data_IF_218594457691
#
_entry.id   IF_218594457691
#
_cell.length_a   1.000
_cell.length_b   1.000
_cell.length_c   1.000
_cell.angle_alpha   90.00
_cell.angle_beta   90.00
_cell.angle_gamma   90.00
#
_symmetry.space_group_name_H-M   'P 1'
#
loop_
_entity.id
_entity.type
_entity.pdbx_description
1 polymer ?
#
# COMPACT_ATOMS: atom_id res chain seq x y z
N UNK A 1 -15.23 -4.80 14.68
CA UNK A 1 -14.06 -3.66 15.32
C UNK A 1 -12.93 -4.41 14.88
N UNK A 2 -12.04 -4.27 14.28
CA UNK A 2 -10.37 -5.17 14.69
C UNK A 2 -10.27 -5.80 15.35
N UNK A 3 -10.07 -6.76 15.93
CA UNK A 3 -9.16 -6.81 17.23
C UNK A 3 -8.27 -6.63 17.44
N UNK A 4 -7.83 -6.00 18.85
CA UNK A 4 -6.79 -4.98 18.94
C UNK A 4 -5.17 -6.34 19.21
N UNK A 5 -5.62 -7.38 19.13
CA UNK A 5 -4.79 -8.29 19.55
C UNK A 5 -4.43 -8.82 18.32
N UNK A 6 -4.94 -8.80 16.74
CA UNK A 6 -4.65 -9.05 15.57
C UNK A 6 -3.77 -7.66 15.11
N UNK A 7 -4.31 -6.64 15.76
CA UNK A 7 -3.90 -5.52 14.97
C UNK A 7 -2.20 -5.30 15.61
N UNK A 8 -1.85 -5.48 16.68
CA UNK A 8 -0.68 -5.67 17.59
C UNK A 8 0.31 -6.62 16.99
N UNK A 9 -0.12 -7.60 16.87
CA UNK A 9 0.47 -8.62 15.84
C UNK A 9 1.14 -8.05 14.69
N UNK A 10 0.08 -7.60 13.74
CA UNK A 10 0.59 -7.40 12.32
C UNK A 10 1.72 -6.04 12.31
N UNK A 11 1.00 -5.09 13.02
CA UNK A 11 2.48 -3.91 13.85
C UNK A 11 3.36 -4.53 13.77
N UNK A 12 3.58 -5.40 15.22
CA UNK A 12 4.70 -5.93 15.62
C UNK A 12 5.81 -6.67 14.36
N UNK A 13 4.77 -7.72 13.33
CA UNK A 13 5.08 -8.07 12.11
C UNK A 13 5.66 -7.31 11.06
N UNK A 14 4.86 -6.42 11.11
CA UNK A 14 5.66 -5.29 9.76
C UNK A 14 7.19 -4.40 10.46
N UNK A 15 7.01 -4.35 11.89
CA UNK A 15 8.22 -3.67 12.14
C UNK A 15 9.47 -4.41 12.29
N UNK A 16 9.10 -5.88 12.43
CA UNK A 16 10.43 -6.51 12.55
C UNK A 16 10.68 -7.08 10.89
N UNK A 17 9.92 -6.92 10.11
CA UNK A 17 9.93 -7.14 9.31
C UNK A 17 10.85 -6.13 8.01
N UNK A 18 10.39 -5.17 8.31
CA UNK A 18 10.76 -3.75 8.21
C UNK A 18 12.40 -3.23 8.20
N UNK A 19 12.68 -3.67 9.77
CA UNK A 19 13.61 -3.25 10.48
C UNK A 19 13.47 -1.58 11.08
N UNK A 20 12.52 -1.37 10.95
CA UNK A 20 11.58 0.39 11.75
C UNK A 20 11.94 -0.07 13.34
N UNK A 21 12.24 0.63 14.26
CA UNK A 21 11.51 0.67 15.59
C UNK A 21 9.87 0.20 15.36
N UNK A 22 9.76 -0.18 17.02
CA UNK A 22 8.51 -0.58 16.98
C UNK A 22 7.97 0.78 17.76
N UNK A 23 6.85 1.27 17.32
CA UNK A 23 6.16 2.16 17.99
C UNK A 23 4.99 1.87 19.02
N UNK A 24 4.36 2.34 20.57
CA UNK A 24 3.79 2.10 21.17
C UNK A 24 2.14 1.98 20.72
N UNK A 25 1.05 1.23 20.80
CA UNK A 25 0.47 0.65 20.25
C UNK A 25 -0.83 2.35 20.17
N UNK A 26 -0.92 3.08 21.44
CA UNK A 26 -1.30 4.21 21.31
C UNK A 26 -0.86 5.30 20.20
N UNK A 27 0.32 5.46 19.65
CA UNK A 27 0.81 6.02 18.14
C UNK A 27 0.01 5.22 17.00
N UNK A 28 -0.48 4.23 17.24
CA UNK A 28 -1.22 3.68 15.92
C UNK A 28 -1.94 4.65 15.18
N UNK A 29 -2.02 5.08 13.72
CA UNK A 29 -3.22 5.44 13.25
C UNK A 29 -4.40 5.11 13.54
N UNK A 30 -5.86 6.02 13.38
CA UNK A 30 -6.99 5.60 13.55
C UNK A 30 -7.50 4.37 12.19
N UNK A 31 -7.49 2.96 12.39
CA UNK A 31 -8.18 2.18 11.56
C UNK A 31 -9.80 2.48 11.05
N UNK A 32 -9.63 3.01 9.77
CA UNK A 32 -11.35 3.32 9.34
C UNK A 32 -11.82 1.98 8.09
N UNK A 33 -12.39 1.20 8.35
CA UNK A 33 -13.14 0.12 7.60
C UNK A 33 -13.98 0.82 6.75
N UNK A 34 -14.32 0.83 5.14
CA UNK A 34 -14.96 1.76 4.28
C UNK A 34 -15.72 0.53 3.71
N UNK A 35 -16.67 0.57 2.97
CA UNK A 35 -16.90 0.33 1.80
C UNK A 35 -16.18 0.83 0.35
N UNK A 36 -16.06 -0.68 -0.46
CA UNK A 36 -15.09 -0.12 -1.50
C UNK A 36 -15.66 0.88 -2.42
N UNK A 37 -16.63 1.24 -2.82
CA UNK A 37 -16.54 2.73 -3.23
C UNK A 37 -16.44 3.59 -2.33
N UNK A 38 -16.73 4.04 -1.31
CA UNK A 38 -16.54 4.89 -0.35
C UNK A 38 -14.78 5.53 -0.27
N UNK A 39 -14.17 4.24 0.14
CA UNK A 39 -12.40 4.36 0.04
C UNK A 39 -12.11 4.87 -1.19
N UNK A 40 -12.55 4.41 -2.74
CA UNK A 40 -12.07 5.02 -3.97
C UNK A 40 -12.56 6.69 -4.13
N UNK A 41 -13.43 6.56 -3.69
CA UNK A 41 -14.31 8.52 -3.68
C UNK A 41 -13.57 9.13 -2.45
N UNK A 42 -13.18 8.62 -1.33
CA UNK A 42 -12.43 9.40 -0.33
C UNK A 42 -11.32 9.46 -1.00
N UNK A 43 -9.98 8.49 -1.41
CA UNK A 43 -9.03 8.67 -1.84
C UNK A 43 -8.64 9.22 -3.12
N UNK A 44 -9.38 9.48 -4.07
CA UNK A 44 -9.45 9.84 -5.50
C UNK A 44 -10.81 10.30 -5.96
N UNK A 45 -11.52 11.50 -5.63
CA UNK A 45 -12.29 12.51 -5.55
C UNK A 45 -12.31 12.95 -6.99
N UNK A 46 -11.53 13.06 -7.36
CA UNK A 46 -11.25 13.99 -8.80
C UNK A 46 -11.38 12.75 -9.70
N UNK A 47 -10.85 11.51 -9.88
CA UNK A 47 -10.89 10.39 -11.38
C UNK A 47 -10.94 9.59 -9.72
N UNK A 48 -11.83 8.54 -9.63
CA UNK A 48 -11.99 7.43 -8.92
C UNK A 48 -11.86 6.39 -9.84
N UNK A 49 -11.62 5.98 -11.32
CA UNK A 49 -11.29 5.29 -11.92
C UNK A 49 -9.65 5.11 -11.48
N UNK A 50 -8.99 6.18 -11.42
CA UNK A 50 -7.64 5.72 -10.73
C UNK A 50 -7.52 5.02 -9.47
N UNK A 51 -8.42 5.05 -8.48
CA UNK A 51 -8.28 3.95 -7.77
C UNK A 51 -9.18 2.74 -7.80
N UNK A 52 -9.59 2.19 -8.51
CA UNK A 52 -10.81 0.75 -8.64
C UNK A 52 -10.23 0.35 -7.71
N UNK A 53 -9.03 0.17 -7.95
CA UNK A 53 -8.21 -1.26 -7.18
C UNK A 53 -7.59 -0.80 -6.05
N UNK A 54 -8.10 0.11 -5.21
CA UNK A 54 -7.24 0.34 -4.03
C UNK A 54 -7.97 -0.25 -2.87
N UNK A 55 -7.38 -0.58 -2.33
CA UNK A 55 -7.30 -1.89 -0.86
C UNK A 55 -7.31 -1.26 0.43
N UNK A 56 -6.20 -0.64 0.45
CA UNK A 56 -6.13 0.36 1.37
C UNK A 56 -5.13 1.12 1.50
N UNK A 57 -4.67 2.77 2.42
CA UNK A 57 -4.03 3.77 2.47
C UNK A 57 -4.19 3.94 3.54
N UNK A 58 -3.05 4.13 3.84
CA UNK A 58 -2.22 5.36 4.97
C UNK A 58 -2.02 6.47 4.37
N UNK A 59 -3.35 7.46 5.04
CA UNK A 59 -3.62 8.90 4.39
C UNK A 59 -2.76 9.38 5.96
N UNK A 60 -1.27 10.05 5.71
CA UNK A 60 -0.84 10.39 6.76
C UNK A 60 -0.46 11.80 7.47
N UNK A 61 -1.51 12.57 6.66
CA UNK A 61 -1.94 13.83 6.82
C UNK A 61 -3.14 13.79 7.60
N UNK A 62 -4.31 12.94 7.82
CA UNK A 62 -4.89 12.67 9.02
C UNK A 62 -4.64 11.78 10.03
N UNK A 63 -3.43 10.96 9.76
CA UNK A 63 -2.91 10.13 10.87
C UNK A 63 -4.22 9.00 10.61
N UNK A 64 -4.66 8.35 9.70
CA UNK A 64 -5.29 7.46 9.54
C UNK A 64 -4.79 6.03 8.42
N UNK A 65 -5.48 5.13 8.79
CA UNK A 65 -5.15 4.09 7.56
C UNK A 65 -6.69 4.03 7.22
N UNK A 66 -7.07 3.89 6.14
CA UNK A 66 -8.15 3.58 5.36
C UNK A 66 -8.15 2.10 4.51
N UNK A 67 -9.15 0.64 5.02
CA UNK A 67 -9.09 -0.09 4.45
C UNK A 67 -10.62 -0.61 4.18
N UNK A 68 -10.38 -1.38 3.37
CA UNK A 68 -11.76 -1.99 2.45
C UNK A 68 -12.54 -2.93 3.82
N UNK A 69 -13.41 -2.75 4.20
CA UNK A 69 -14.69 -3.59 5.10
C UNK A 69 -15.18 -5.46 4.07
N UNK A 70 -14.78 -4.99 3.43
CA UNK A 70 -15.16 -6.58 2.32
C UNK A 70 -14.14 -7.46 2.78
N UNK A 71 -12.92 -7.20 3.26
CA UNK A 71 -12.01 -7.83 3.86
C UNK A 71 -12.23 -8.65 4.83
N UNK A 72 -11.38 -10.32 4.66
CA UNK A 72 -11.52 -11.12 6.25
C UNK A 72 -10.32 -10.85 6.50
N UNK A 73 -9.82 -9.95 7.71
CA UNK A 73 -8.76 -9.46 8.21
C UNK A 73 -8.08 -11.05 9.09
N UNK A 74 -8.99 -12.12 9.21
CA UNK A 74 -8.18 -13.54 9.75
C UNK A 74 -7.34 -14.58 8.60
N UNK A 75 -7.90 -13.73 7.39
CA UNK A 75 -7.31 -14.81 6.10
C UNK A 75 -5.87 -13.57 6.12
N UNK A 76 -4.71 -14.34 6.45
CA UNK A 76 -3.27 -13.64 5.89
C UNK A 76 -3.09 -12.83 5.05
N UNK A 77 -3.94 -13.32 3.61
CA UNK A 77 -3.92 -12.08 2.24
C UNK A 77 -4.29 -11.16 2.56
N UNK A 78 -5.58 -11.04 3.33
CA UNK A 78 -6.07 -9.75 3.70
C UNK A 78 -5.75 -9.29 4.60
N UNK A 79 -5.20 -9.53 5.56
CA UNK A 79 -4.74 -8.90 6.52
C UNK A 79 -3.05 -8.22 6.07
N UNK A 80 -2.54 -9.09 5.13
CA UNK A 80 -1.29 -8.14 4.47
C UNK A 80 -1.19 -6.85 4.18
N UNK A 81 -2.65 -6.35 3.59
CA UNK A 81 -2.82 -5.02 3.08
C UNK A 81 -2.64 -3.81 4.41
N UNK A 82 -2.93 -4.59 5.80
CA UNK A 82 -2.61 -3.96 6.98
C UNK A 82 -1.27 -3.72 7.35
N UNK A 83 -0.63 -4.80 6.95
CA UNK A 83 0.91 -5.13 7.22
C UNK A 83 1.94 -4.09 6.62
N UNK A 84 1.43 -3.89 4.86
CA UNK A 84 1.85 -2.64 3.94
C UNK A 84 1.58 -1.47 4.61
N UNK A 85 0.38 -1.16 4.98
CA UNK A 85 0.00 0.20 5.65
C UNK A 85 0.48 0.13 6.83
N UNK A 86 1.13 -0.50 7.50
CA UNK A 86 1.82 -0.18 8.69
C UNK A 86 3.34 -0.27 8.14
N UNK A 87 3.94 -0.25 7.69
CA UNK A 87 5.19 -0.23 6.94
C UNK A 87 5.36 1.14 6.32
N UNK A 88 4.59 2.20 5.73
CA UNK A 88 4.21 3.36 5.74
C UNK A 88 3.84 3.91 6.66
N UNK A 89 3.10 3.80 7.71
CA UNK A 89 3.18 4.55 9.07
C UNK A 89 4.67 4.35 10.01
N UNK A 90 5.47 3.06 9.84
CA UNK A 90 6.50 3.20 10.82
C UNK A 90 7.60 4.46 9.81
N UNK A 91 7.56 4.24 8.50
CA UNK A 91 8.32 4.93 7.43
C UNK A 91 8.28 6.20 8.34
N UNK A 92 6.89 6.82 7.65
CA UNK A 92 6.72 8.10 8.19
C UNK A 92 7.06 8.87 9.37
N UNK A 93 6.62 8.20 10.67
CA UNK A 93 7.36 8.49 11.72
C UNK A 93 8.70 8.85 11.84
N UNK A 94 9.97 7.49 11.10
CA UNK A 94 11.29 7.12 10.77
C UNK A 94 11.45 9.17 10.12
N UNK A 95 10.91 9.12 9.01
CA UNK A 95 11.46 9.73 8.22
C UNK A 95 10.92 11.27 8.27
N UNK A 96 9.67 11.65 9.20
CA UNK A 96 9.08 12.90 8.90
C UNK A 96 8.65 13.44 7.86
N UNK A 97 9.43 14.42 7.33
CA UNK A 97 9.20 15.99 6.38
C UNK A 97 9.81 14.95 5.11
N UNK A 98 10.53 13.99 4.95
CA UNK A 98 11.01 12.90 3.85
C UNK A 98 10.58 12.11 3.51
N UNK A 99 9.51 11.64 4.41
CA UNK A 99 8.42 10.47 3.81
C UNK A 99 7.61 10.88 2.78
N UNK A 100 8.03 10.26 1.36
CA UNK A 100 7.26 10.56 -0.05
C UNK A 100 7.52 11.92 -0.63
N UNK A 101 8.37 12.34 -0.28
CA UNK A 101 8.38 14.11 -0.79
C UNK A 101 8.86 14.62 -1.99
N UNK A 102 9.40 13.37 -2.78
CA UNK A 102 9.09 13.18 -4.04
C UNK A 102 8.84 11.93 -4.72
N UNK A 103 8.79 11.67 -6.13
CA UNK A 103 8.65 10.57 -6.72
C UNK A 103 9.26 9.08 -6.51
N UNK A 104 10.70 9.19 -6.52
CA UNK A 104 11.87 8.15 -6.43
C UNK A 104 11.51 7.70 -4.72
N UNK A 105 11.30 8.95 -3.57
CA UNK A 105 10.97 8.24 -2.20
C UNK A 105 9.66 7.77 -2.63
N UNK A 106 8.11 8.08 -2.72
CA UNK A 106 7.18 7.27 -2.26
C UNK A 106 7.43 5.59 -3.48
N UNK A 107 8.42 6.06 -4.60
CA UNK A 107 8.40 4.26 -5.43
C UNK A 107 9.70 3.55 -4.43
N UNK A 108 10.56 4.02 -3.83
CA UNK A 108 11.18 2.88 -2.66
C UNK A 108 10.41 3.06 -1.73
N UNK A 109 9.33 3.91 -1.11
CA UNK A 109 8.36 3.51 0.01
C UNK A 109 7.63 2.28 -0.40
N UNK A 110 7.23 2.17 -1.45
CA UNK A 110 6.11 1.39 -2.27
C UNK A 110 7.29 0.16 -1.95
N UNK A 111 8.18 -0.34 -2.70
CA UNK A 111 9.00 -1.26 -2.80
C UNK A 111 9.15 -2.03 -1.69
N UNK A 112 9.53 -0.96 -1.08
CA UNK A 112 10.01 -1.70 0.96
C UNK A 112 8.59 -2.23 1.34
N UNK A 113 7.32 -1.40 1.20
CA UNK A 113 6.07 -1.87 2.07
C UNK A 113 5.80 -3.23 0.88
N UNK A 114 5.96 -3.42 0.01
CA UNK A 114 5.40 -4.86 -0.70
C UNK A 114 6.71 -5.73 -0.50
N UNK A 115 7.62 -5.49 -0.05
CA UNK A 115 8.67 -6.65 0.03
C UNK A 115 8.85 -7.12 1.49
N UNK A 116 7.97 -6.40 2.30
CA UNK A 116 7.67 -6.90 3.68
C UNK A 116 6.33 -7.54 3.83
N UNK A 117 5.29 -6.94 2.87
CA UNK A 117 4.29 -7.41 2.88
C UNK A 117 4.12 -9.40 2.78
N UNK A 118 5.12 -9.36 1.17
CA UNK A 118 5.60 -10.27 0.67
C UNK A 118 6.73 -11.35 1.50
N UNK A 119 6.82 -10.73 2.46
CA UNK A 119 7.37 -11.83 3.72
C UNK A 119 6.96 -11.79 4.47
N UNK A 120 5.76 -11.22 4.55
CA UNK A 120 4.91 -11.95 5.76
C UNK A 120 3.80 -12.58 5.34
N UNK A 121 3.59 -12.52 4.18
CA UNK A 121 2.85 -14.29 3.07
C UNK A 121 3.41 -15.09 3.01
N UNK A 122 4.76 -14.69 3.08
CA UNK A 122 5.85 -15.88 2.97
C UNK A 122 5.54 -16.79 4.67
N UNK A 123 5.76 -15.99 5.69
CA UNK A 123 6.02 -16.45 6.57
C UNK A 123 4.27 -17.23 7.26
N UNK A 124 3.45 -16.83 6.61
CA UNK A 124 2.11 -17.01 7.05
C UNK A 124 2.04 -18.50 5.79
N UNK A 125 2.86 -18.63 5.24
CA UNK A 125 2.57 -19.97 4.31
C UNK A 125 1.52 -19.22 2.79
N UNK A 126 1.65 -18.30 2.23
CA UNK A 126 1.10 -17.72 1.48
C UNK A 126 2.05 -18.07 -0.01
N UNK A 127 1.74 -17.74 -1.24
CA UNK A 127 2.26 -17.81 -2.45
C UNK A 127 2.12 -17.05 -3.33
N UNK A 128 1.45 -15.62 -2.53
CA UNK A 128 0.43 -14.58 -3.48
C UNK A 128 1.73 -13.65 -3.23
N UNK A 129 2.15 -12.81 -4.38
CA UNK A 129 2.72 -11.67 -4.23
C UNK A 129 2.49 -10.65 -4.79
N UNK A 130 2.82 -9.26 -4.26
CA UNK A 130 2.39 -8.39 -4.88
C UNK A 130 3.34 -7.32 -5.25
N UNK A 131 3.11 -6.14 -5.52
CA UNK A 131 4.08 -5.38 -6.33
C UNK A 131 5.13 -5.21 -7.18
N UNK A 132 4.75 -6.66 -7.93
CA UNK A 132 5.56 -6.89 -8.82
C UNK A 132 6.02 -5.79 -9.90
N UNK A 133 5.16 -5.06 -10.34
CA UNK A 133 5.20 -4.14 -11.35
C UNK A 133 5.86 -3.02 -11.21
N UNK A 134 6.27 -2.85 -10.02
CA UNK A 134 7.29 -1.47 -9.09
C UNK A 134 8.27 -1.85 -9.75
N UNK A 135 8.69 -2.78 -10.03
CA UNK A 135 10.45 -3.58 -11.11
C UNK A 135 10.71 -2.77 -11.94
N UNK A 136 9.63 -2.22 -12.79
CA UNK A 136 9.87 -1.61 -13.94
C UNK A 136 9.23 -0.47 -14.14
N UNK A 137 8.84 0.31 -12.85
CA UNK A 137 8.52 1.77 -12.79
C UNK A 137 9.52 2.79 -12.62
N UNK A 138 9.71 3.68 -13.27
CA UNK A 138 10.74 4.72 -13.15
C UNK A 138 10.40 6.18 -12.64
N UNK A 139 10.77 6.94 -12.12
CA UNK A 139 10.48 8.31 -12.18
C UNK A 139 11.29 9.15 -13.52
N UNK A 140 10.23 10.22 -13.43
CA UNK A 140 10.44 10.89 -14.60
C UNK A 140 12.10 12.13 -14.21
N UNK A 141 12.92 12.31 -15.09
CA UNK A 141 13.82 12.86 -14.78
C UNK A 141 13.45 14.22 -14.20
N UNK A 142 12.47 15.15 -14.73
CA UNK A 142 12.68 16.19 -14.66
C UNK A 142 11.25 16.93 -13.45
N UNK A 143 10.54 16.19 -12.63
CA UNK A 143 9.67 16.51 -11.99
C UNK A 143 10.29 17.32 -10.83
N UNK A 144 11.10 18.06 -10.73
CA UNK A 144 12.01 19.33 -9.84
C UNK A 144 11.15 20.10 -10.20
N UNK A 145 9.66 20.23 -9.72
CA UNK A 145 8.83 21.68 -9.18
C UNK A 145 7.68 21.21 -9.76
N UNK A 146 6.41 21.01 -8.44
CA UNK A 146 5.56 21.73 -8.44
C UNK A 146 4.34 20.91 -7.55
N UNK A 147 4.70 21.71 -5.72
CA UNK A 147 3.61 21.26 -4.90
C UNK A 147 2.01 20.57 -5.79
N UNK A 148 1.73 19.39 -5.56
CA UNK A 148 0.55 18.65 -5.42
C UNK A 148 0.85 17.32 -5.54
N UNK A 149 0.86 16.72 -4.46
CA UNK A 149 1.18 15.31 -4.47
C UNK A 149 0.60 14.20 -5.46
N UNK A 150 -0.04 14.58 -6.98
CA UNK A 150 -0.04 13.46 -7.50
C UNK A 150 1.19 12.52 -8.03
N UNK A 151 1.08 11.32 -7.56
CA UNK A 151 1.94 10.50 -8.15
C UNK A 151 1.58 10.32 -9.68
N UNK A 152 2.73 10.69 -10.78
CA UNK A 152 2.79 10.00 -11.66
C UNK A 152 3.74 9.49 -12.40
N UNK A 153 3.38 7.72 -12.18
CA UNK A 153 4.39 7.09 -12.41
C UNK A 153 4.20 6.79 -13.90
N UNK A 154 6.01 6.84 -14.32
CA UNK A 154 5.92 6.55 -16.01
C UNK A 154 6.71 5.42 -16.57
N UNK A 155 6.46 4.43 -17.28
CA UNK A 155 7.08 3.25 -17.54
C UNK A 155 8.28 3.76 -17.93
N UNK A 156 9.59 2.93 -18.25
CA UNK A 156 10.61 3.03 -18.84
C UNK A 156 10.96 3.37 -20.45
N UNK A 157 11.40 3.94 -21.28
CA UNK A 157 11.82 4.27 -22.33
C UNK A 157 12.28 2.89 -22.86
N UNK A 158 11.66 2.08 -23.67
CA UNK A 158 12.26 0.89 -24.71
C UNK A 158 11.00 -0.56 -23.68
N UNK A 159 10.52 -0.77 -23.09
CA UNK A 159 9.26 -1.19 -22.97
C UNK A 159 8.13 -1.23 -23.23
N UNK A 160 8.40 -1.91 -24.47
CA UNK A 160 7.20 -1.92 -25.93
C UNK A 160 5.86 -2.18 -24.65
N UNK A 161 4.73 -1.21 -25.14
CA UNK A 161 3.39 -0.81 -24.17
C UNK A 161 3.17 -0.76 -23.20
N UNK A 162 3.41 0.69 -22.91
CA UNK A 162 3.04 1.33 -22.03
C UNK A 162 1.79 1.17 -21.16
N UNK A 163 0.77 1.10 -22.16
CA UNK A 163 -0.75 0.63 -21.95
C UNK A 163 -0.52 -0.78 -21.33
N UNK A 164 -0.06 -1.61 -21.87
CA UNK A 164 0.19 -3.15 -21.40
C UNK A 164 0.61 -3.03 -20.37
N UNK A 165 1.53 -2.88 -19.70
CA UNK A 165 2.14 -2.57 -18.33
C UNK A 165 1.09 -2.20 -17.47
N UNK A 166 1.03 -1.16 -17.50
CA UNK A 166 -0.69 -0.27 -16.70
C UNK A 166 -1.97 -1.52 -16.77
N UNK A 167 -2.54 -2.16 -17.56
CA UNK A 167 -3.25 -2.79 -17.71
C UNK A 167 -2.76 -3.92 -17.06
N UNK A 168 -2.02 -5.03 -16.89
CA UNK A 168 -1.12 -5.77 -16.64
C UNK A 168 -1.21 -5.64 -14.77
N UNK A 169 -0.71 -4.35 -14.36
CA UNK A 169 -0.83 -3.65 -12.83
C UNK A 169 -2.28 -3.77 -12.01
N UNK A 170 -2.96 -3.25 -13.23
CA UNK A 170 -4.69 -3.42 -13.06
C UNK A 170 -5.44 -4.82 -13.37
N UNK A 171 -4.93 -5.32 -13.62
CA UNK A 171 -5.38 -6.81 -13.48
C UNK A 171 -4.53 -7.66 -12.26
N UNK A 172 -3.42 -7.17 -11.57
CA UNK A 172 -3.04 -8.26 -10.57
C UNK A 172 -3.47 -7.53 -9.23
N UNK A 173 -4.14 -6.39 -9.33
CA UNK A 173 -4.60 -5.70 -8.41
C UNK A 173 -6.42 -6.72 -8.60
N UNK A 174 -7.02 -6.69 -9.77
CA UNK A 174 -8.52 -7.35 -9.12
C UNK A 174 -8.10 -8.59 -9.35
N UNK A 175 -6.83 -10.01 -9.53
CA UNK A 175 -7.10 -11.11 -9.32
C UNK A 175 -6.65 -11.28 -7.99
N UNK A 176 -6.14 -10.30 -7.19
CA UNK A 176 -5.91 -10.38 -6.03
C UNK A 176 -6.98 -10.25 -5.22
N UNK A 177 -7.97 -9.01 -5.29
CA UNK A 177 -9.18 -8.94 -4.64
C UNK A 177 -10.05 -9.88 -5.39
N UNK A 178 -10.15 -10.42 -6.48
CA UNK A 178 -11.12 -11.41 -7.15
C UNK A 178 -10.67 -12.74 -6.48
N UNK A 179 -9.66 -13.14 -6.15
CA UNK A 179 -9.40 -14.34 -4.85
C UNK A 179 -9.40 -14.08 -3.73
N UNK A 180 -10.01 -12.83 -3.40
CA UNK A 180 -10.31 -12.31 -1.78
C UNK A 180 -11.91 -12.71 -2.04
N UNK A 181 -12.73 -12.77 -3.05
CA UNK A 181 -13.75 -12.71 -2.86
C UNK A 181 -14.65 -14.32 -3.49
N UNK A 182 -13.49 -15.06 -3.70
CA UNK A 182 -13.77 -16.34 -3.67
C UNK A 182 -13.63 -17.79 -2.51
N UNK A 183 -13.37 -17.36 -1.32
CA UNK A 183 -13.34 -18.20 -0.69
C UNK A 183 -14.27 -17.68 0.49
#
# INVERSE_FOLDING_TARGET
>A
MADIVLLSYLFSAAAALSGYPELPLSDLPTLRMMAPAALVEEACPDDPRECDKLVALYDHDREQILIRADLDLQDPTDNSFLVHEFVHVLEARQKGALYQHDCNATLRSERDAYRVQNRYLQQEGRSERFGTQLATVVCARDQRSAGNGTMRLEVAPGVANEERVLQNFMQELRDGAAAAQRR
#
